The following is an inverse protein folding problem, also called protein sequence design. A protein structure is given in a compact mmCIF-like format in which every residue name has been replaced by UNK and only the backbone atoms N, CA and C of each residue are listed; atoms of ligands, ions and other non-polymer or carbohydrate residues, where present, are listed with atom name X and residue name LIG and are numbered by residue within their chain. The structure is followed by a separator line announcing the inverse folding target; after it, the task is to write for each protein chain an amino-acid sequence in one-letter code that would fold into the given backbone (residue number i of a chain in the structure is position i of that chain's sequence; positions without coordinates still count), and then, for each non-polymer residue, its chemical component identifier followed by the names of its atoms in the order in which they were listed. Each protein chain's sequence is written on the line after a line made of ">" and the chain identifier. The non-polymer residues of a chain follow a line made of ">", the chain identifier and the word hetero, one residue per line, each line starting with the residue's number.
data_IF_185074527350
#
_entry.id   IF_185074527350
#
_cell.length_a   1.000
_cell.length_b   1.000
_cell.length_c   1.000
_cell.angle_alpha   90.00
_cell.angle_beta   90.00
_cell.angle_gamma   90.00
#
_symmetry.space_group_name_H-M   'P 1'
#
loop_
_entity.id
_entity.type
_entity.pdbx_description
1 polymer ?
#
# COMPACT_ATOMS: atom_id res chain seq x y z
N UNK A 1 8.96 5.88 3.81
CA UNK A 1 7.73 5.58 3.89
C UNK A 1 7.20 5.05 4.97
N UNK A 2 7.75 4.28 5.82
CA UNK A 2 7.45 3.81 7.31
C UNK A 2 7.80 5.04 8.58
N UNK A 3 8.08 6.34 8.02
CA UNK A 3 8.36 7.55 8.99
C UNK A 3 7.34 8.44 8.55
N UNK A 4 6.46 7.80 7.67
CA UNK A 4 5.48 9.18 7.30
C UNK A 4 4.33 9.36 8.25
N UNK A 5 3.72 10.20 8.53
CA UNK A 5 2.66 10.12 9.63
C UNK A 5 1.62 9.22 9.20
N UNK A 6 1.23 9.09 7.81
CA UNK A 6 0.25 8.31 7.56
C UNK A 6 0.30 7.15 6.76
N UNK A 7 1.51 6.45 7.40
CA UNK A 7 2.02 5.06 7.03
C UNK A 7 1.21 3.99 8.49
N UNK A 8 0.76 4.71 9.31
CA UNK A 8 0.27 3.52 10.41
C UNK A 8 -0.71 2.74 9.83
N UNK A 9 -1.90 2.62 8.83
CA UNK A 9 -2.65 1.57 8.81
C UNK A 9 -1.51 0.47 8.24
N UNK A 10 -0.91 0.65 7.71
CA UNK A 10 0.43 -0.12 6.68
C UNK A 10 1.42 -0.99 7.42
N UNK A 11 1.23 -0.48 8.85
CA UNK A 11 2.50 -0.70 9.64
C UNK A 11 3.01 -2.49 10.03
N UNK A 12 1.78 -2.84 9.84
CA UNK A 12 1.36 -4.26 10.15
C UNK A 12 0.57 -5.25 9.67
N UNK A 13 0.48 -6.50 9.54
CA UNK A 13 -1.10 -7.14 8.69
C UNK A 13 -1.87 -6.80 9.20
N UNK A 14 -3.27 -6.82 8.65
CA UNK A 14 -4.64 -6.46 9.21
C UNK A 14 -5.00 -7.91 10.17
N UNK A 15 -5.19 -7.88 11.24
CA UNK A 15 -5.59 -9.38 12.12
C UNK A 15 -6.75 -9.83 11.63
N UNK A 16 -6.42 -10.83 11.04
CA UNK A 16 -7.46 -11.89 10.09
C UNK A 16 -8.86 -11.77 10.85
N UNK A 17 -8.53 -11.99 12.25
CA UNK A 17 -9.74 -12.97 13.23
C UNK A 17 -10.23 -11.87 13.40
N UNK A 18 -9.93 -10.20 13.94
CA UNK A 18 -11.04 -9.29 13.88
C UNK A 18 -11.63 -8.53 13.02
N UNK A 19 -11.67 -9.08 11.36
CA UNK A 19 -12.22 -8.76 10.51
C UNK A 19 -13.59 -9.53 10.67
N UNK A 20 -15.12 -8.84 10.66
CA UNK A 20 -16.37 -9.49 10.39
C UNK A 20 -16.20 -11.07 9.17
N UNK A 21 -16.52 -11.65 9.51
CA UNK A 21 -16.37 -12.87 8.62
C UNK A 21 -17.19 -12.11 7.18
N UNK A 22 -17.75 -11.21 6.94
CA UNK A 22 -18.35 -10.56 5.98
C UNK A 22 -17.29 -9.93 4.95
N UNK A 23 -16.26 -9.89 5.51
CA UNK A 23 -14.95 -8.61 4.76
C UNK A 23 -14.28 -9.16 4.52
N UNK A 24 -14.57 -10.22 3.77
CA UNK A 24 -13.11 -11.25 2.92
C UNK A 24 -12.44 -10.80 1.98
N UNK A 25 -12.77 -9.11 1.63
CA UNK A 25 -12.83 -8.39 0.10
C UNK A 25 -11.24 -8.33 0.00
N UNK A 26 -10.52 -8.38 0.59
CA UNK A 26 -8.80 -8.52 0.41
C UNK A 26 -8.05 -9.11 -0.04
N UNK A 27 -8.51 -9.42 -1.66
CA UNK A 27 -8.01 -10.82 -2.30
C UNK A 27 -6.87 -11.27 -1.96
N UNK A 28 -5.50 -9.71 -1.45
CA UNK A 28 -4.43 -10.48 -1.05
C UNK A 28 -3.83 -9.44 -0.45
N UNK A 29 -3.76 -9.65 0.67
CA UNK A 29 -3.42 -8.99 1.89
C UNK A 29 -1.38 -8.21 1.49
N UNK A 30 -1.20 -7.17 1.83
CA UNK A 30 0.22 -6.68 1.94
C UNK A 30 -0.17 -5.83 2.64
N UNK A 31 1.57 -5.36 3.17
CA UNK A 31 1.96 -3.96 4.22
C UNK A 31 3.07 -4.28 4.11
N UNK A 32 3.75 -2.87 5.06
CA UNK A 32 5.19 -2.29 4.97
C UNK A 32 5.85 -3.83 5.75
N UNK A 33 4.81 -4.20 7.17
CA UNK A 33 6.02 -5.77 7.31
C UNK A 33 6.46 -6.44 6.42
N UNK A 34 5.81 -7.20 5.95
CA UNK A 34 5.72 -8.23 4.87
C UNK A 34 6.31 -7.59 4.23
N UNK A 35 6.19 -6.53 3.14
CA UNK A 35 7.60 -6.06 2.23
C UNK A 35 9.01 -6.08 2.77
N UNK A 36 8.75 -5.55 4.06
CA UNK A 36 10.07 -5.60 4.60
C UNK A 36 11.34 -6.92 4.90
N UNK A 37 9.85 -7.90 5.09
CA UNK A 37 10.45 -9.24 5.04
C UNK A 37 10.52 -9.81 3.91
N UNK A 38 10.14 -9.76 2.83
CA UNK A 38 10.20 -10.08 1.35
C UNK A 38 11.85 -9.49 1.00
N UNK A 39 12.00 -8.17 1.13
CA UNK A 39 12.99 -7.25 0.65
C UNK A 39 14.38 -7.92 1.54
N UNK A 40 14.42 -7.93 2.66
CA UNK A 40 15.15 -8.67 3.62
C UNK A 40 15.46 -10.22 2.86
N UNK A 41 14.54 -10.99 2.81
CA UNK A 41 14.90 -12.14 1.94
C UNK A 41 15.44 -12.36 0.28
N UNK A 42 15.59 -11.33 -0.10
CA UNK A 42 15.76 -11.43 -1.71
C UNK A 42 14.97 -11.76 -2.59
N UNK A 43 13.25 -11.26 -1.87
CA UNK A 43 12.28 -12.06 -2.90
C UNK A 43 12.13 -10.93 -3.96
N UNK A 44 12.74 -9.54 -3.73
CA UNK A 44 12.35 -8.48 -5.03
C UNK A 44 13.54 -8.65 -5.93
N UNK A 45 13.51 -9.77 -6.76
CA UNK A 45 14.66 -9.60 -7.42
C UNK A 45 14.58 -8.44 -8.86
N UNK A 46 13.63 -7.95 -8.81
CA UNK A 46 13.52 -6.55 -10.02
C UNK A 46 12.63 -5.80 -9.13
N UNK A 47 12.76 -4.69 -9.25
CA UNK A 47 12.09 -3.71 -8.69
C UNK A 47 10.51 -3.30 -9.37
N UNK A 48 10.39 -3.95 -10.32
CA UNK A 48 8.61 -4.36 -10.84
C UNK A 48 7.72 -5.09 -9.26
N UNK A 49 8.80 -6.04 -8.82
CA UNK A 49 7.95 -7.09 -8.28
C UNK A 49 7.62 -5.88 -6.80
N UNK A 50 8.61 -5.27 -6.52
CA UNK A 50 8.49 -4.32 -5.03
C UNK A 50 7.41 -3.27 -5.52
N UNK A 51 7.46 -2.69 -6.88
CA UNK A 51 6.18 -1.71 -6.89
C UNK A 51 4.68 -2.46 -7.29
N UNK A 52 4.93 -3.53 -7.52
CA UNK A 52 3.76 -4.32 -7.66
C UNK A 52 2.78 -4.89 -5.95
N UNK A 53 3.45 -4.80 -5.03
CA UNK A 53 3.75 -5.29 -4.13
C UNK A 53 2.90 -4.29 -3.39
N UNK A 54 3.45 -2.64 -3.42
CA UNK A 54 3.32 -1.39 -2.92
C UNK A 54 2.22 -0.94 -3.57
N UNK A 55 1.68 -1.29 -4.61
CA UNK A 55 0.71 -0.99 -5.76
C UNK A 55 -0.69 -1.57 -4.76
N UNK A 56 -0.23 -2.83 -4.67
CA UNK A 56 -1.29 -4.18 -4.16
C UNK A 56 -2.03 -3.55 -2.80
N UNK A 57 -1.15 -2.90 -1.67
CA UNK A 57 -1.56 -2.54 -0.48
C UNK A 57 -2.05 -1.51 -0.49
N UNK A 58 -1.51 -0.57 -1.62
CA UNK A 58 -2.53 0.89 -1.24
C UNK A 58 -3.65 0.94 -2.08
N UNK A 59 -4.16 -0.29 -3.14
CA UNK A 59 -5.12 -0.22 -3.51
C UNK A 59 -6.11 -0.95 -3.15
N UNK A 60 -5.75 -2.53 -1.79
CA UNK A 60 -6.50 -3.27 -1.00
C UNK A 60 -7.34 -2.20 0.06
N UNK A 61 -6.12 -0.98 0.51
CA UNK A 61 -6.96 -0.11 1.41
C UNK A 61 -7.92 0.73 0.43
N UNK A 62 -7.89 0.83 -0.71
CA UNK A 62 -8.43 1.64 -1.60
C UNK A 62 -9.94 1.26 -1.44
N UNK A 63 -9.85 -0.04 -1.96
CA UNK A 63 -10.88 -0.51 -2.34
C UNK A 63 -11.99 -1.31 -0.77
N UNK A 64 -11.07 -1.43 0.53
CA UNK A 64 -11.80 -1.77 0.99
C UNK A 64 -12.45 -1.00 2.14
N UNK A 65 -12.16 0.42 2.15
CA UNK A 65 -12.10 1.60 2.77
C UNK A 65 -13.12 2.77 2.16
N UNK A 66 -13.96 2.91 2.81
CA UNK A 66 -14.77 4.32 2.48
C UNK A 66 -14.27 5.55 2.21
N UNK A 67 -14.57 6.42 1.06
CA UNK A 67 -13.57 7.66 0.63
C UNK A 67 -13.45 8.98 1.41
N UNK A 68 -14.20 8.78 2.62
CA UNK A 68 -14.57 10.08 4.27
C UNK A 68 -13.73 9.22 5.24
N UNK A 69 -12.85 7.96 4.95
CA UNK A 69 -12.41 7.30 5.95
C UNK A 69 -11.00 7.94 6.22
N UNK A 70 -10.58 8.05 7.37
CA UNK A 70 -9.25 7.76 7.97
C UNK A 70 -8.25 7.02 6.78
N UNK A 71 -8.48 5.89 7.15
CA UNK A 71 -7.81 5.28 6.71
C UNK A 71 -7.87 5.22 4.68
N UNK A 72 -8.50 5.78 4.52
CA UNK A 72 -8.44 6.04 3.16
C UNK A 72 -7.70 7.57 2.56
N UNK A 73 -7.81 8.58 3.64
CA UNK A 73 -7.31 9.78 3.99
C UNK A 73 -5.11 9.33 3.60
N UNK A 74 -5.09 8.61 4.71
CA UNK A 74 -4.16 7.57 4.97
C UNK A 74 -3.17 7.41 3.56
N UNK A 75 -4.07 6.41 3.37
CA UNK A 75 -3.54 5.73 2.06
C UNK A 75 -3.22 6.01 0.90
N UNK A 76 -4.07 8.03 0.60
CA UNK A 76 -4.29 8.53 -0.80
C UNK A 76 -3.04 9.28 -0.17
N UNK A 77 -2.41 10.17 0.88
CA UNK A 77 -1.32 10.56 1.07
C UNK A 77 0.09 9.74 1.19
N UNK A 78 -0.40 8.22 1.72
CA UNK A 78 0.87 7.65 1.51
C UNK A 78 1.15 7.61 -0.22
N UNK A 79 0.32 7.30 -1.33
CA UNK A 79 0.46 6.80 -1.84
C UNK A 79 0.91 7.83 -3.17
N UNK A 80 1.05 9.13 -2.91
CA UNK A 80 0.89 10.68 -3.09
C UNK A 80 2.65 10.47 -2.49
N UNK A 81 2.97 10.08 -1.65
CA UNK A 81 4.58 9.77 -1.48
C UNK A 81 5.35 8.47 -1.97
N UNK A 82 4.54 7.79 -2.30
CA UNK A 82 5.36 6.29 -2.74
C UNK A 82 5.34 6.54 -3.71
N UNK A 83 4.89 7.36 -4.74
CA UNK A 83 4.48 7.89 -6.52
C UNK A 83 5.84 8.73 -6.71
N UNK A 84 5.88 9.55 -5.34
CA UNK A 84 7.16 10.34 -5.77
C UNK A 84 8.14 9.90 -5.40
N UNK A 85 8.49 8.90 -4.69
CA UNK A 85 9.89 8.11 -4.09
C UNK A 85 10.34 6.82 -5.51
N UNK A 86 8.92 6.66 -5.79
CA UNK A 86 9.34 5.23 -6.89
C UNK A 86 9.34 6.05 -8.08
N UNK A 87 9.32 7.15 -8.42
CA UNK A 87 9.83 7.84 -9.60
C UNK A 87 11.17 8.31 -9.40
N UNK A 88 11.54 8.44 -8.51
CA UNK A 88 12.67 9.33 -8.14
C UNK A 88 13.94 7.61 -7.84
N UNK A 89 13.51 6.63 -7.42
CA UNK A 89 14.18 5.74 -7.34
C UNK A 89 14.24 4.89 -8.59
N UNK A 90 13.39 4.71 -9.52
CA UNK A 90 12.72 3.88 -10.62
C UNK A 90 12.30 4.73 -11.35
N UNK A 91 12.77 5.43 -12.27
CA UNK A 91 12.16 6.47 -13.83
C UNK A 91 11.95 5.82 -14.43
N UNK A 92 12.81 4.86 -14.59
CA UNK A 92 12.49 4.25 -16.10
C UNK A 92 11.26 3.17 -16.07
N UNK A 93 11.00 2.86 -14.66
CA UNK A 93 9.56 1.60 -14.26
C UNK A 93 8.42 2.42 -15.15
N UNK A 94 7.99 0.97 -15.53
CA UNK A 94 6.60 1.35 -16.59
C UNK A 94 5.26 1.53 -15.35
N UNK A 95 5.50 0.73 -14.36
CA UNK A 95 4.92 1.03 -12.89
C UNK A 95 4.51 1.26 -11.42
N UNK A 96 3.60 2.02 -11.37
CA UNK A 96 4.15 3.04 -10.10
C UNK A 96 2.62 2.77 -9.61
N UNK A 97 2.93 3.52 -7.93
CA UNK A 97 1.79 3.93 -7.54
C UNK A 97 0.69 4.50 -8.10
N UNK A 98 -0.71 4.69 -7.78
CA UNK A 98 -1.53 5.49 -8.79
C UNK A 98 -2.36 5.62 -7.61
N UNK A 99 -2.83 7.45 -7.76
CA UNK A 99 -4.09 7.68 -6.96
C UNK A 99 -5.47 7.67 -7.49
N UNK A 100 -6.13 7.38 -6.68
CA UNK A 100 -7.79 6.94 -7.21
C UNK A 100 -8.33 8.08 -7.63
N UNK A 101 -8.98 7.79 -8.63
CA UNK A 101 -9.69 8.95 -8.68
C UNK A 101 -10.97 10.40 -7.78
N UNK A 102 -10.74 9.51 -7.14
CA UNK A 102 -11.36 10.28 -5.83
C UNK A 102 -10.49 10.74 -4.90
N UNK A 103 -10.68 12.20 -4.49
CA UNK A 103 -9.96 12.66 -3.04
C UNK A 103 -10.50 12.16 -2.12
N UNK A 104 -10.21 12.35 -0.83
CA UNK A 104 -10.56 11.99 0.36
C UNK A 104 -11.02 13.89 0.21
N UNK A 105 -12.69 13.43 1.18
CA UNK A 105 -12.52 14.64 1.75
C UNK A 105 -13.01 15.41 2.43
#
# INVERSE_FOLDING_TARGET
>A
MKNHKSAWPFLKPVDAERMPQNDKTVEYPMDLQIMNERLDRGYYVHERLFIADLRRMLNNCFKSNPTNSTYYEAGYELCAVARRLVKRAFPKSDIFPELPSFKPH
#
